data_IF_758035850253
#
_entry.id   IF_758035850253
#
_cell.length_a   1.000
_cell.length_b   1.000
_cell.length_c   1.000
_cell.angle_alpha   90.00
_cell.angle_beta   90.00
_cell.angle_gamma   90.00
#
_symmetry.space_group_name_H-M   'P 1'
#
loop_
_entity.id
_entity.type
_entity.pdbx_description
1 polymer ?
#
# COMPACT_ATOMS: atom_id res chain seq x y z
N UNK A 1 33.68 2.62 5.18
CA UNK A 1 32.10 2.45 4.89
C UNK A 1 31.34 3.86 5.47
N UNK A 2 31.21 5.05 4.84
CA UNK A 2 30.06 5.74 4.95
C UNK A 2 29.52 5.82 6.46
N UNK A 3 28.79 6.30 7.10
CA UNK A 3 27.82 6.12 8.58
C UNK A 3 26.42 6.25 7.96
N UNK A 4 25.72 4.71 8.04
CA UNK A 4 24.36 5.13 7.68
C UNK A 4 23.94 6.14 8.28
N UNK A 5 23.23 7.21 7.49
CA UNK A 5 22.43 8.53 8.47
C UNK A 5 21.30 7.50 7.75
N UNK A 6 20.43 7.02 9.56
CA UNK A 6 19.42 7.12 9.71
C UNK A 6 18.11 8.31 9.04
N UNK A 7 17.77 7.75 7.82
CA UNK A 7 16.35 8.81 7.31
C UNK A 7 15.76 9.50 8.52
N UNK A 8 15.40 10.17 8.81
CA UNK A 8 13.79 10.92 9.35
C UNK A 8 12.87 11.79 8.26
N UNK A 9 12.71 11.59 7.28
CA UNK A 9 11.77 12.38 6.57
C UNK A 9 10.33 11.77 6.45
N UNK A 10 9.33 12.82 6.93
CA UNK A 10 8.25 12.58 7.09
C UNK A 10 7.41 12.75 5.80
N UNK A 11 7.57 14.14 5.06
CA UNK A 11 7.23 14.79 4.63
C UNK A 11 7.86 14.50 3.27
N UNK A 12 6.61 14.85 2.16
CA UNK A 12 7.12 14.14 0.46
C UNK A 12 8.30 15.10 -0.03
N UNK A 13 8.12 15.81 0.38
CA UNK A 13 9.23 17.38 0.17
C UNK A 13 10.99 16.78 0.61
N UNK A 14 10.64 16.75 2.11
CA UNK A 14 11.92 16.09 2.98
C UNK A 14 12.41 14.46 2.51
N UNK A 15 11.85 14.00 1.80
CA UNK A 15 12.04 12.58 1.25
C UNK A 15 12.28 12.85 -0.08
N UNK A 16 11.74 13.75 -0.86
CA UNK A 16 12.91 14.03 -2.13
C UNK A 16 14.08 15.13 -2.06
N UNK A 17 13.90 15.96 -1.05
CA UNK A 17 15.35 16.54 -0.42
C UNK A 17 16.17 15.33 -0.58
N UNK A 18 15.53 14.21 1.12
CA UNK A 18 16.74 13.09 1.18
C UNK A 18 17.74 12.50 -0.34
N UNK A 19 16.42 12.27 -0.98
CA UNK A 19 17.04 11.54 -2.38
C UNK A 19 17.66 12.16 -2.75
N UNK A 20 17.71 13.69 -3.24
CA UNK A 20 18.77 14.42 -4.33
C UNK A 20 19.59 14.52 -3.38
N UNK A 21 20.04 14.81 -2.31
CA UNK A 21 21.26 14.26 -1.21
C UNK A 21 21.98 13.64 -1.43
N UNK A 22 21.01 12.09 -1.08
CA UNK A 22 21.69 10.77 -2.04
C UNK A 22 22.38 10.64 -3.32
N UNK A 23 21.26 10.93 -4.26
CA UNK A 23 21.46 10.41 -5.51
C UNK A 23 22.00 11.44 -6.23
N UNK A 24 22.02 12.92 -5.70
CA UNK A 24 22.49 13.52 -6.60
C UNK A 24 21.44 14.11 -7.63
N UNK A 25 21.71 15.60 -7.77
CA UNK A 25 20.65 16.19 -8.72
C UNK A 25 20.65 16.05 -10.35
N UNK A 26 21.78 15.27 -10.82
CA UNK A 26 21.92 14.93 -12.07
C UNK A 26 20.81 13.16 -12.47
N UNK A 27 21.14 12.71 -11.36
CA UNK A 27 19.96 11.02 -11.22
C UNK A 27 18.85 11.54 -11.41
N UNK A 28 18.38 12.71 -10.18
CA UNK A 28 17.23 12.51 -9.85
C UNK A 28 16.29 13.23 -11.66
N UNK A 29 16.91 14.19 -12.45
CA UNK A 29 17.26 14.73 -13.63
C UNK A 29 16.51 14.18 -14.85
N UNK A 30 17.12 12.33 -14.67
CA UNK A 30 16.96 11.76 -15.33
C UNK A 30 16.32 10.87 -15.06
N UNK A 31 15.94 10.05 -13.77
CA UNK A 31 14.42 9.56 -13.81
C UNK A 31 13.32 10.70 -13.65
N UNK A 32 13.14 11.54 -13.49
CA UNK A 32 12.08 12.54 -13.32
C UNK A 32 12.02 12.99 -14.99
N UNK A 33 13.11 13.12 -15.57
CA UNK A 33 12.90 13.41 -16.62
C UNK A 33 12.62 15.14 -16.83
N UNK A 34 13.11 15.70 -15.72
CA UNK A 34 12.86 17.12 -15.87
C UNK A 34 14.27 18.15 -15.16
N UNK A 35 14.17 19.00 -15.38
CA UNK A 35 15.47 20.64 -15.63
C UNK A 35 16.03 20.67 -13.97
N UNK A 36 16.90 20.86 -13.58
CA UNK A 36 17.31 20.82 -11.82
C UNK A 36 16.50 22.58 -11.19
N UNK A 37 16.00 23.13 -12.18
CA UNK A 37 15.17 24.30 -11.48
C UNK A 37 14.10 23.64 -10.78
N UNK A 38 13.48 22.56 -11.50
CA UNK A 38 12.29 22.03 -11.19
C UNK A 38 12.60 20.89 -10.32
N UNK A 39 13.40 19.73 -10.10
CA UNK A 39 14.03 18.97 -9.15
C UNK A 39 14.14 19.94 -8.01
N UNK A 40 14.88 21.11 -7.86
CA UNK A 40 14.75 22.24 -6.66
C UNK A 40 13.57 22.50 -6.43
N UNK A 41 12.71 22.46 -7.14
CA UNK A 41 11.15 22.69 -6.25
C UNK A 41 10.54 22.14 -6.10
N UNK A 42 10.75 20.48 -6.65
CA UNK A 42 10.22 19.56 -5.67
C UNK A 42 10.55 19.25 -4.30
N UNK A 43 12.07 19.63 -3.93
CA UNK A 43 12.44 19.39 -2.82
C UNK A 43 12.19 20.43 -2.08
N UNK A 44 11.37 22.06 -2.08
CA UNK A 44 11.15 22.99 -1.80
C UNK A 44 10.22 22.59 -0.47
N UNK A 45 10.44 23.06 0.63
CA UNK A 45 9.30 23.24 1.62
C UNK A 45 7.84 23.73 1.28
N UNK A 46 6.57 23.28 1.70
CA UNK A 46 5.47 24.18 1.14
C UNK A 46 5.36 25.42 1.48
N UNK A 47 6.22 25.93 2.62
CA UNK A 47 6.16 26.96 3.04
C UNK A 47 6.93 28.42 2.16
N UNK A 48 7.91 27.48 1.18
CA UNK A 48 8.60 28.78 0.00
C UNK A 48 7.97 28.61 -1.17
N UNK A 49 7.75 29.68 -1.84
CA UNK A 49 6.77 30.58 -2.71
C UNK A 49 7.26 29.96 -4.02
N UNK A 50 8.63 29.11 -4.25
CA UNK A 50 8.30 28.42 -5.30
C UNK A 50 8.10 26.91 -5.34
N UNK A 51 7.20 26.40 -4.32
CA UNK A 51 7.48 25.12 -3.89
C UNK A 51 6.37 24.60 -5.52
N UNK A 52 6.58 23.23 -5.82
CA UNK A 52 5.47 22.68 -6.37
C UNK A 52 5.09 21.52 -5.44
N UNK A 53 4.48 20.59 -6.08
CA UNK A 53 3.75 19.31 -5.93
C UNK A 53 5.12 18.67 -6.83
N UNK A 54 5.47 17.34 -5.71
CA UNK A 54 6.34 16.74 -6.41
C UNK A 54 5.91 15.39 -6.51
N UNK A 55 6.27 14.49 -7.65
CA UNK A 55 6.06 13.47 -8.01
C UNK A 55 5.19 12.30 -6.86
N UNK A 56 5.44 12.54 -5.45
CA UNK A 56 5.09 11.52 -4.41
C UNK A 56 3.48 12.64 -4.53
N UNK A 57 3.77 13.82 -3.81
CA UNK A 57 2.24 14.64 -3.82
C UNK A 57 1.21 13.69 -4.95
N UNK A 58 1.92 13.83 -6.36
CA UNK A 58 0.99 13.47 -7.22
C UNK A 58 0.54 12.46 -7.36
N UNK A 59 1.23 11.41 -7.04
CA UNK A 59 0.97 10.02 -7.05
C UNK A 59 0.07 9.78 -5.84
N UNK A 60 -0.15 10.09 -4.07
CA UNK A 60 -0.76 10.48 -3.39
C UNK A 60 -2.07 10.75 -4.33
N UNK A 61 -2.12 11.72 -5.06
CA UNK A 61 -3.58 12.88 -5.45
C UNK A 61 -4.12 11.58 -6.10
N UNK A 62 -3.09 11.25 -7.43
CA UNK A 62 -3.71 10.07 -8.28
C UNK A 62 -4.38 8.83 -7.93
N UNK A 63 -3.90 7.93 -6.09
CA UNK A 63 -4.52 7.08 -5.80
C UNK A 63 -5.62 7.85 -4.88
N UNK A 64 -5.76 8.69 -4.26
CA UNK A 64 -6.82 9.12 -3.63
C UNK A 64 -7.90 9.29 -4.47
N UNK A 65 -7.78 9.79 -5.27
CA UNK A 65 -8.98 10.04 -6.60
C UNK A 65 -9.36 8.84 -7.49
N UNK A 66 -8.91 7.55 -7.35
CA UNK A 66 -8.99 6.24 -7.96
C UNK A 66 -9.14 5.60 -6.74
N UNK A 67 -9.34 5.86 -5.28
CA UNK A 67 -10.03 5.34 -4.33
C UNK A 67 -11.30 5.66 -3.88
N UNK A 68 -11.16 7.29 -4.73
CA UNK A 68 -12.99 8.13 -4.36
C UNK A 68 -13.81 7.34 -5.18
N UNK A 69 -13.28 6.88 -6.94
CA UNK A 69 -13.74 6.32 -7.67
C UNK A 69 -14.44 4.82 -7.59
N UNK A 70 -14.02 4.22 -6.28
CA UNK A 70 -13.74 2.62 -6.03
C UNK A 70 -12.60 2.01 -6.77
N UNK A 71 -11.63 2.32 -6.99
CA UNK A 71 -10.99 1.83 -7.65
C UNK A 71 -9.58 1.01 -6.57
N UNK A 72 -10.29 0.94 -5.47
CA UNK A 72 -9.36 0.50 -4.28
C UNK A 72 -8.25 -0.28 -4.35
N UNK A 73 -8.54 -1.69 -4.94
CA UNK A 73 -7.45 -2.78 -5.69
C UNK A 73 -6.46 -2.34 -6.82
N UNK A 74 -6.81 -1.22 -7.49
CA UNK A 74 -5.54 -0.75 -8.81
C UNK A 74 -4.86 0.36 -7.65
N UNK A 75 -5.41 0.91 -6.49
CA UNK A 75 -4.11 1.87 -5.81
C UNK A 75 -3.45 0.56 -5.03
N UNK A 76 -4.06 -0.18 -4.29
CA UNK A 76 -3.57 -1.23 -3.74
C UNK A 76 -2.12 -2.08 -4.64
N UNK A 77 -2.83 -2.47 -5.98
CA UNK A 77 -1.35 -3.12 -7.26
C UNK A 77 -0.56 -2.35 -7.15
N UNK A 78 -0.80 -0.74 -7.35
CA UNK A 78 0.45 0.42 -7.35
C UNK A 78 1.28 0.15 -6.34
N UNK A 79 1.00 0.24 -4.83
CA UNK A 79 1.68 0.73 -3.81
C UNK A 79 2.68 -1.01 -3.86
N UNK A 80 2.05 -1.82 -3.85
CA UNK A 80 2.90 -3.49 -4.05
C UNK A 80 3.80 -3.39 -4.97
N UNK A 81 3.62 -2.81 -6.17
CA UNK A 81 4.92 -2.70 -7.07
C UNK A 81 5.93 -1.30 -6.75
N UNK A 82 5.17 -0.81 -6.10
CA UNK A 82 6.41 0.52 -5.55
C UNK A 82 7.24 -0.50 -4.04
N UNK A 83 6.69 -1.30 -3.34
CA UNK A 83 7.36 -1.90 -2.40
C UNK A 83 8.26 -2.69 -2.81
N UNK A 84 7.56 -3.50 -3.85
CA UNK A 84 8.90 -4.51 -4.77
C UNK A 84 10.05 -4.15 -4.50
N UNK A 85 10.42 -2.92 -4.44
CA UNK A 85 11.93 -2.50 -4.67
C UNK A 85 12.49 -3.05 -3.10
N UNK A 86 12.26 -3.09 -1.91
CA UNK A 86 12.57 -3.16 -0.64
C UNK A 86 11.66 -4.87 0.00
N UNK A 87 11.37 -5.49 -0.49
CA UNK A 87 10.45 -6.85 -0.48
C UNK A 87 9.36 -7.06 0.68
N UNK A 88 9.07 -5.65 0.74
CA UNK A 88 7.39 -5.18 1.67
C UNK A 88 6.55 -5.19 0.77
N UNK A 89 5.27 -5.67 1.37
CA UNK A 89 3.87 -5.61 1.05
C UNK A 89 2.95 -4.42 1.63
N UNK A 90 1.58 -3.90 1.38
CA UNK A 90 0.86 -3.05 2.07
C UNK A 90 0.26 -4.09 2.42
N UNK A 91 -0.34 -3.97 3.89
CA UNK A 91 -1.01 -4.54 4.48
C UNK A 91 -1.88 -3.50 5.11
N UNK A 92 -3.47 -3.79 5.39
CA UNK A 92 -4.59 -3.39 5.90
C UNK A 92 -4.22 -2.97 7.24
N UNK A 93 -4.79 -1.96 8.10
CA UNK A 93 -4.25 -1.35 8.98
C UNK A 93 -5.23 -1.78 10.32
N UNK A 94 -6.66 -2.23 10.01
CA UNK A 94 -7.79 -2.44 10.28
C UNK A 94 -7.48 -3.92 11.58
N UNK A 95 -8.09 -3.54 12.63
CA UNK A 95 -8.47 -4.83 13.07
C UNK A 95 -9.28 -5.80 12.45
N UNK A 96 -8.62 -7.14 12.58
CA UNK A 96 -9.59 -8.05 12.06
C UNK A 96 -11.10 -8.01 12.51
N UNK A 97 -11.84 -8.07 12.44
CA UNK A 97 -13.08 -7.29 12.94
C UNK A 97 -14.20 -8.50 12.06
N UNK A 98 -14.74 -9.45 13.07
CA UNK A 98 -15.99 -9.60 12.25
C UNK A 98 -17.21 -8.99 12.41
N UNK A 99 -17.76 -9.27 10.88
CA UNK A 99 -18.41 -8.33 10.16
C UNK A 99 -19.95 -9.29 10.02
N UNK A 100 -20.27 -10.32 10.45
CA UNK A 100 -21.14 -10.64 10.58
C UNK A 100 -21.89 -11.22 12.10
N UNK A 101 -23.27 -11.71 11.99
CA UNK A 101 -23.95 -11.81 13.33
C UNK A 101 -23.64 -13.07 14.07
N UNK A 102 -23.53 -13.89 13.25
CA UNK A 102 -23.16 -15.27 13.85
C UNK A 102 -21.75 -16.07 13.31
N UNK A 103 -21.61 -16.48 14.08
CA UNK A 103 -19.92 -17.34 13.65
C UNK A 103 -20.25 -18.29 12.52
N UNK A 104 -21.86 -18.99 12.18
CA UNK A 104 -22.13 -19.81 11.37
C UNK A 104 -22.36 -19.00 9.86
N UNK A 105 -22.39 -17.83 9.79
CA UNK A 105 -22.36 -16.63 9.07
C UNK A 105 -20.65 -16.79 8.72
N UNK A 106 -19.81 -16.15 9.30
CA UNK A 106 -18.53 -16.00 8.95
C UNK A 106 -17.98 -17.11 8.13
N UNK A 107 -18.24 -18.07 8.84
CA UNK A 107 -17.78 -19.82 8.14
C UNK A 107 -18.15 -19.72 7.01
N UNK A 108 -19.04 -19.22 6.46
CA UNK A 108 -19.83 -19.30 5.43
C UNK A 108 -19.24 -18.39 4.52
N UNK A 109 -18.68 -17.17 4.74
CA UNK A 109 -17.76 -16.26 3.86
C UNK A 109 -16.60 -16.68 3.91
N UNK A 110 -16.11 -17.43 4.13
CA UNK A 110 -14.50 -18.15 4.50
C UNK A 110 -14.81 -18.71 2.77
N UNK A 111 -16.15 -19.71 2.23
CA UNK A 111 -16.16 -20.45 0.95
C UNK A 111 -15.65 -19.96 -0.37
N UNK A 112 -16.73 -18.27 -0.61
CA UNK A 112 -15.97 -17.98 -1.98
C UNK A 112 -15.16 -17.35 -2.46
N UNK A 113 -14.32 -16.74 -1.68
CA UNK A 113 -13.07 -16.24 -1.50
C UNK A 113 -11.84 -17.30 -1.72
N UNK A 114 -12.16 -18.53 -0.57
CA UNK A 114 -11.25 -19.69 -0.97
C UNK A 114 -11.38 -20.50 -2.38
N UNK A 115 -12.53 -20.51 -2.76
CA UNK A 115 -12.71 -20.80 -4.30
C UNK A 115 -12.30 -19.81 -5.62
N UNK A 116 -12.61 -18.55 -4.96
CA UNK A 116 -12.19 -17.58 -6.01
C UNK A 116 -10.08 -17.67 -5.82
N UNK A 117 -9.36 -18.08 -4.95
CA UNK A 117 -8.23 -18.30 -4.95
C UNK A 117 -7.83 -19.52 -6.04
N UNK A 118 -8.46 -20.32 -5.12
CA UNK A 118 -7.99 -21.93 -6.38
C UNK A 118 -8.60 -21.74 -8.05
N UNK A 119 -9.67 -20.78 -8.21
CA UNK A 119 -9.65 -20.69 -9.42
C UNK A 119 -8.91 -19.13 -10.32
N UNK A 120 -8.07 -18.50 -9.53
CA UNK A 120 -6.93 -17.63 -9.78
C UNK A 120 -5.65 -18.85 -10.01
N UNK A 121 -5.44 -19.24 -9.33
CA UNK A 121 -4.09 -20.68 -9.22
C UNK A 121 -4.70 -22.15 -10.46
N UNK A 122 -5.47 -22.11 -10.64
CA UNK A 122 -6.14 -23.09 -11.95
C UNK A 122 -6.06 -22.69 -13.08
N UNK A 123 -6.51 -21.34 -13.12
CA UNK A 123 -6.61 -20.61 -13.90
C UNK A 123 -4.74 -19.85 -14.92
N UNK A 124 -3.47 -20.11 -14.39
CA UNK A 124 -2.64 -19.64 -13.93
C UNK A 124 -2.61 -17.90 -14.41
N UNK A 125 -3.12 -16.98 -13.14
CA UNK A 125 -3.67 -15.81 -13.05
C UNK A 125 -2.02 -15.35 -12.56
N UNK A 126 -1.95 -14.26 -12.74
CA UNK A 126 -0.93 -13.58 -12.53
C UNK A 126 -0.59 -13.83 -11.12
N UNK A 127 0.79 -14.05 -10.84
CA UNK A 127 1.16 -14.05 -9.20
C UNK A 127 0.47 -13.40 -8.34
N UNK A 128 0.81 -12.33 -8.86
CA UNK A 128 0.06 -11.02 -7.95
C UNK A 128 -1.08 -10.82 -7.51
N UNK A 129 -1.99 -11.88 -8.51
CA UNK A 129 -3.94 -11.32 -8.12
C UNK A 129 -4.06 -12.91 -6.79
N UNK A 130 -3.28 -13.94 -7.41
CA UNK A 130 -3.28 -15.04 -6.68
C UNK A 130 -2.87 -14.82 -5.23
N UNK A 131 -1.46 -13.61 -4.99
CA UNK A 131 -1.37 -13.41 -3.71
C UNK A 131 -2.56 -12.34 -3.16
N UNK A 132 -2.74 -11.77 -3.74
CA UNK A 132 -3.62 -10.86 -2.96
C UNK A 132 -4.86 -11.35 -2.81
N UNK A 133 -5.30 -12.22 -3.44
CA UNK A 133 -6.58 -13.12 -3.10
C UNK A 133 -6.20 -14.09 -1.89
N UNK A 134 -4.85 -14.47 -1.76
CA UNK A 134 -4.83 -15.37 -0.74
C UNK A 134 -4.65 -14.57 1.10
N UNK A 135 -4.37 -13.05 0.74
CA UNK A 135 -4.28 -12.17 1.68
C UNK A 135 -5.61 -11.93 2.08
N UNK A 136 -6.26 -11.60 0.59
CA UNK A 136 -7.71 -11.57 1.13
C UNK A 136 -8.54 -13.00 1.48
N UNK A 137 -8.20 -14.24 1.89
CA UNK A 137 -8.74 -15.06 1.88
C UNK A 137 -8.52 -15.29 3.41
N UNK A 138 -7.06 -15.20 3.94
CA UNK A 138 -6.51 -15.11 4.99
C UNK A 138 -7.32 -14.09 6.13
N UNK A 139 -7.76 -13.26 5.64
CA UNK A 139 -8.23 -11.73 6.79
C UNK A 139 -9.73 -12.90 6.89
N UNK A 140 -10.67 -13.33 6.03
CA UNK A 140 -12.09 -13.84 6.28
C UNK A 140 -12.04 -15.05 7.21
N UNK A 141 -10.85 -15.71 6.59
CA UNK A 141 -10.24 -17.12 7.77
C UNK A 141 -10.30 -16.28 9.71
N UNK A 142 -9.60 -15.34 9.58
CA UNK A 142 -9.14 -14.59 10.70
C UNK A 142 -10.18 -13.78 11.49
N UNK A 143 -11.12 -13.46 10.48
CA UNK A 143 -12.53 -12.79 10.87
C UNK A 143 -13.83 -13.85 11.79
N UNK A 144 -13.44 -15.13 10.76
CA UNK A 144 -13.85 -15.98 11.81
C UNK A 144 -13.62 -16.52 13.04
N UNK A 145 -12.34 -16.80 12.99
CA UNK A 145 -11.51 -17.06 14.22
C UNK A 145 -11.65 -16.51 15.13
N UNK A 146 -11.81 -15.04 15.06
CA UNK A 146 -11.98 -13.65 15.86
C UNK A 146 -13.29 -14.01 16.37
N UNK A 147 -14.31 -13.91 15.64
CA UNK A 147 -16.01 -14.28 15.77
C UNK A 147 -15.72 -15.19 17.07
N UNK A 148 -15.50 -16.69 16.71
CA UNK A 148 -15.63 -17.38 17.40
C UNK A 148 -15.13 -17.44 18.63
N UNK A 149 -13.85 -16.99 19.11
CA UNK A 149 -13.64 -16.60 20.16
C UNK A 149 -14.11 -15.71 21.19
N UNK A 150 -14.68 -14.19 20.56
CA UNK A 150 -15.75 -13.99 21.22
C UNK A 150 -16.91 -14.55 21.40
N UNK A 151 -17.44 -15.63 19.83
CA UNK A 151 -18.35 -16.17 21.20
C UNK A 151 -18.47 -16.83 22.31
N UNK A 152 -16.51 -17.94 22.78
CA UNK A 152 -16.72 -18.59 23.54
C UNK A 152 -16.27 -17.95 24.95
N UNK A 153 -16.09 -16.30 24.60
CA UNK A 153 -15.78 -15.63 25.71
C UNK A 153 -17.38 -14.95 26.33
N UNK A 154 -18.54 -15.11 25.39
CA UNK A 154 -20.29 -14.59 26.01
C UNK A 154 -20.03 -15.40 26.37
N UNK A 155 -20.32 -16.93 26.56
CA UNK A 155 -20.64 -18.65 26.82
C UNK A 155 -19.83 -18.47 28.27
N UNK A 156 -18.69 -18.27 28.57
CA UNK A 156 -17.73 -19.05 29.66
C UNK A 156 -18.53 -17.64 31.52
#
# INVERSE_FOLDING_TARGET
MKPKKTNTATKTWEMMQCSREVLGATCMQKIFSRGQSQINRYCSSPQHEDHQRNPLDRLHLLFSKLEEEGEKELVIAALNHLCGSIGYRVQEQQEIIPDKLTVEEECLDDYPEKVELDRLITTNAAPELVRRQGEHTCREIMETVTSYEEHCKKKG
#
